data_IF_954203803302
#
_entry.id   IF_954203803302
#
_cell.length_a   1.000
_cell.length_b   1.000
_cell.length_c   1.000
_cell.angle_alpha   90.00
_cell.angle_beta   90.00
_cell.angle_gamma   90.00
#
_symmetry.space_group_name_H-M   'P 1'
#
loop_
_entity.id
_entity.type
_entity.pdbx_description
1 polymer ?
#
# COMPACT_ATOMS: atom_id res chain seq x y z
N UNK A 1 44.55 6.83 -27.50
CA UNK A 1 43.73 6.19 -27.02
C UNK A 1 43.36 5.54 -25.52
N UNK A 2 44.63 5.96 -24.83
CA UNK A 2 43.96 6.21 -23.57
C UNK A 2 43.63 7.27 -22.92
N UNK A 3 43.75 8.35 -23.66
CA UNK A 3 42.59 9.56 -23.31
C UNK A 3 40.81 9.65 -23.54
N UNK A 4 40.72 8.55 -24.82
CA UNK A 4 39.54 8.91 -24.89
C UNK A 4 38.47 7.77 -23.90
N UNK A 5 39.26 6.65 -23.44
CA UNK A 5 38.80 6.16 -22.46
C UNK A 5 38.21 6.50 -20.96
N UNK A 6 39.35 7.38 -20.51
CA UNK A 6 38.84 8.03 -19.52
C UNK A 6 37.69 8.68 -19.29
N UNK A 7 37.72 10.06 -20.26
CA UNK A 7 36.80 10.39 -20.90
C UNK A 7 35.15 9.49 -20.49
N UNK A 8 35.28 8.53 -21.14
CA UNK A 8 34.03 7.53 -21.56
C UNK A 8 34.01 6.99 -19.96
N UNK A 9 34.63 6.74 -19.07
CA UNK A 9 34.58 6.09 -17.83
C UNK A 9 34.59 7.56 -16.98
N UNK A 10 34.33 8.70 -17.00
CA UNK A 10 33.77 9.66 -16.30
C UNK A 10 32.29 10.58 -16.92
N UNK A 11 31.92 10.08 -17.84
CA UNK A 11 30.44 10.09 -18.15
C UNK A 11 29.85 9.15 -17.64
N UNK A 12 30.00 7.53 -17.35
CA UNK A 12 29.42 6.48 -16.50
C UNK A 12 29.38 6.62 -15.28
N UNK A 13 29.61 7.39 -14.62
CA UNK A 13 29.46 7.74 -12.78
C UNK A 13 29.24 8.69 -12.12
N UNK A 14 28.40 9.06 -13.28
CA UNK A 14 27.72 10.32 -12.48
C UNK A 14 26.25 11.03 -12.60
N UNK A 15 25.55 10.01 -13.61
CA UNK A 15 24.20 9.95 -13.17
C UNK A 15 23.32 8.95 -12.46
N UNK A 16 23.53 8.94 -11.32
CA UNK A 16 22.74 8.99 -10.69
C UNK A 16 21.81 9.87 -10.45
N UNK A 17 20.49 8.87 -11.22
CA UNK A 17 19.30 9.60 -10.72
C UNK A 17 19.03 10.37 -9.54
N UNK A 18 18.78 11.40 -9.62
CA UNK A 18 18.24 11.74 -8.06
C UNK A 18 16.99 11.79 -8.06
N UNK A 19 15.95 10.92 -9.12
CA UNK A 19 14.42 11.20 -8.82
C UNK A 19 14.08 9.43 -8.42
N UNK A 20 14.80 9.24 -7.33
CA UNK A 20 14.63 7.66 -6.89
C UNK A 20 14.39 7.77 -5.65
N UNK A 21 13.31 7.58 -4.74
CA UNK A 21 13.21 7.36 -3.69
C UNK A 21 14.26 6.53 -2.78
N UNK A 22 15.02 5.95 -1.74
CA UNK A 22 16.03 5.34 -1.00
C UNK A 22 15.35 4.19 -0.86
N UNK A 23 14.17 3.65 -0.76
CA UNK A 23 13.96 2.26 -0.80
C UNK A 23 13.67 1.60 -2.32
N UNK A 24 13.75 2.58 -3.19
CA UNK A 24 13.62 1.68 -4.66
C UNK A 24 14.79 1.04 -5.16
N UNK A 25 16.03 1.14 -4.85
CA UNK A 25 17.04 0.07 -4.70
C UNK A 25 16.42 -0.95 -4.50
N UNK A 26 15.93 -1.68 -3.48
CA UNK A 26 15.62 -2.79 -3.18
C UNK A 26 14.44 -3.15 -4.22
N UNK A 27 14.36 -4.84 -4.25
CA UNK A 27 13.52 -5.57 -5.20
C UNK A 27 11.89 -5.09 -4.81
N UNK A 28 11.47 -5.07 -5.71
CA UNK A 28 9.85 -4.84 -5.79
C UNK A 28 9.63 -5.61 -6.04
N UNK A 29 8.18 -6.22 -5.28
CA UNK A 29 7.36 -7.16 -5.24
C UNK A 29 6.39 -7.21 -6.67
N UNK A 30 6.30 -8.53 -7.24
CA UNK A 30 5.58 -8.53 -8.57
C UNK A 30 4.48 -9.10 -9.13
N UNK A 31 3.21 -8.06 -8.85
CA UNK A 31 1.86 -7.77 -8.80
C UNK A 31 1.39 -8.74 -10.35
N UNK A 32 0.03 -9.34 -10.00
CA UNK A 32 -0.47 -9.55 -10.99
C UNK A 32 -1.99 -8.92 -11.07
N UNK A 33 -2.17 -7.83 -11.99
CA UNK A 33 -3.06 -6.70 -11.37
C UNK A 33 -4.61 -6.80 -12.32
N UNK A 34 -5.83 -6.20 -11.78
CA UNK A 34 -7.11 -6.97 -11.91
C UNK A 34 -7.49 -5.38 -11.93
N UNK A 35 -8.18 -4.99 -13.46
CA UNK A 35 -8.65 -3.43 -12.61
C UNK A 35 -10.46 -3.43 -13.36
N UNK A 36 -11.25 -4.03 -13.64
CA UNK A 36 -12.13 -5.02 -14.76
C UNK A 36 -13.34 -5.13 -13.16
N UNK A 37 -12.95 -4.26 -12.45
CA UNK A 37 -14.33 -3.99 -11.63
C UNK A 37 -15.61 -3.77 -12.27
N UNK A 38 -16.98 -4.37 -11.94
CA UNK A 38 -18.30 -4.30 -12.43
C UNK A 38 -18.98 -3.96 -11.50
N UNK A 39 -19.41 -2.46 -11.88
CA UNK A 39 -20.23 -2.06 -10.79
C UNK A 39 -21.50 -1.98 -10.85
N UNK A 40 -22.54 -1.94 -9.89
CA UNK A 40 -23.93 -2.60 -9.91
C UNK A 40 -24.16 -0.79 -8.64
N UNK A 41 -24.85 0.09 -9.67
CA UNK A 41 -25.66 1.15 -8.49
C UNK A 41 -26.95 0.43 -8.58
N UNK A 42 -27.57 0.88 -7.15
CA UNK A 42 -28.61 0.69 -6.76
C UNK A 42 -29.40 1.87 -5.35
N UNK A 43 -28.40 2.58 -5.97
CA UNK A 43 -28.40 4.05 -4.98
C UNK A 43 -30.35 4.39 -4.70
N UNK A 44 -31.06 4.22 -5.96
CA UNK A 44 -32.52 4.66 -5.65
C UNK A 44 -33.08 3.54 -4.99
N UNK A 45 -32.71 2.29 -5.00
CA UNK A 45 -33.47 1.49 -4.11
C UNK A 45 -33.43 1.04 -3.22
N UNK A 46 -31.71 0.59 -2.91
CA UNK A 46 -31.26 0.44 -1.90
C UNK A 46 -30.27 0.80 -1.08
N UNK A 47 -29.83 1.95 -1.59
CA UNK A 47 -29.21 2.95 -1.33
C UNK A 47 -27.63 2.50 -1.26
N UNK A 48 -27.28 1.98 -1.91
CA UNK A 48 -26.49 0.97 -1.88
C UNK A 48 -25.32 1.06 -3.53
N UNK A 49 -24.09 0.50 -3.63
CA UNK A 49 -23.09 0.57 -4.52
C UNK A 49 -22.83 -0.45 -4.45
N UNK A 50 -22.54 -1.47 -5.40
CA UNK A 50 -21.72 -2.89 -5.00
C UNK A 50 -20.89 -2.89 -6.35
N UNK A 51 -19.57 -2.80 -5.97
CA UNK A 51 -17.88 -2.84 -7.01
C UNK A 51 -17.85 -4.54 -6.51
N UNK A 52 -17.88 -5.12 -7.72
CA UNK A 52 -17.69 -6.44 -7.73
C UNK A 52 -16.29 -7.23 -8.66
N UNK A 53 -15.32 -7.69 -8.40
CA UNK A 53 -14.10 -8.26 -9.26
C UNK A 53 -13.96 -9.72 -9.20
N UNK A 54 -14.24 -10.63 -9.83
CA UNK A 54 -13.74 -11.90 -9.96
C UNK A 54 -12.44 -12.40 -10.65
N UNK A 55 -11.67 -12.67 -10.08
CA UNK A 55 -9.72 -13.82 -10.44
C UNK A 55 -10.33 -15.11 -10.38
N UNK A 56 -10.63 -15.51 -11.56
CA UNK A 56 -10.39 -17.05 -11.90
C UNK A 56 -9.50 -17.65 -11.41
N UNK A 57 -9.60 -19.22 -10.99
CA UNK A 57 -8.51 -20.06 -10.85
C UNK A 57 -7.57 -19.33 -9.64
N UNK A 58 -8.30 -18.50 -8.81
CA UNK A 58 -7.53 -17.79 -7.62
C UNK A 58 -6.85 -18.73 -6.51
N UNK A 59 -7.53 -19.28 -6.12
CA UNK A 59 -6.85 -20.71 -4.92
C UNK A 59 -6.41 -22.05 -6.50
N UNK A 60 -5.77 -22.68 -5.19
CA UNK A 60 -4.85 -23.58 -6.24
C UNK A 60 -6.05 -25.39 -6.40
N UNK A 61 -6.48 -25.33 -6.00
CA UNK A 61 -7.35 -26.35 -6.33
C UNK A 61 -8.28 -26.03 -7.30
N UNK A 62 -8.73 -24.64 -8.35
CA UNK A 62 -9.00 -23.97 -9.18
C UNK A 62 -10.06 -23.08 -9.03
N UNK A 63 -10.47 -23.14 -7.91
CA UNK A 63 -11.26 -22.15 -7.43
C UNK A 63 -11.83 -20.21 -7.76
N UNK A 64 -12.45 -19.98 -7.58
CA UNK A 64 -13.00 -18.45 -8.09
C UNK A 64 -12.55 -17.74 -6.91
N UNK A 65 -12.24 -16.45 -6.79
CA UNK A 65 -12.44 -15.70 -6.06
C UNK A 65 -13.92 -14.57 -6.06
N UNK A 66 -13.95 -13.83 -5.52
CA UNK A 66 -14.45 -12.65 -5.88
C UNK A 66 -14.65 -11.77 -4.53
N UNK A 67 -14.09 -10.57 -4.63
CA UNK A 67 -14.40 -9.76 -3.70
C UNK A 67 -15.39 -8.34 -4.18
N UNK A 68 -16.16 -8.15 -3.70
CA UNK A 68 -17.40 -7.30 -3.34
C UNK A 68 -17.00 -6.27 -2.19
N UNK A 69 -17.25 -4.90 -2.93
CA UNK A 69 -16.94 -3.90 -2.40
C UNK A 69 -18.33 -2.90 -1.73
N UNK A 70 -19.12 -3.13 -1.48
CA UNK A 70 -20.57 -2.26 -1.04
C UNK A 70 -20.25 -0.88 -0.26
N UNK A 71 -20.80 -0.04 -0.88
CA UNK A 71 -20.84 1.67 -0.27
C UNK A 71 -22.26 1.42 0.15
N UNK A 72 -22.57 2.66 1.18
CA UNK A 72 -23.73 3.23 1.25
C UNK A 72 -24.02 4.74 1.07
N UNK A 73 -25.18 5.15 0.14
CA UNK A 73 -24.94 6.67 -0.17
C UNK A 73 -25.75 7.17 1.09
N UNK A 74 -26.71 6.92 2.37
CA UNK A 74 -27.40 7.68 3.39
C UNK A 74 -26.05 7.84 4.09
N UNK A 75 -25.37 6.75 4.43
CA UNK A 75 -24.26 7.29 5.48
C UNK A 75 -22.67 6.64 4.55
N UNK A 76 -22.26 7.44 3.77
CA UNK A 76 -21.44 7.64 3.39
C UNK A 76 -19.95 7.45 4.39
N UNK A 77 -19.85 8.33 4.64
CA UNK A 77 -18.84 8.78 5.62
C UNK A 77 -18.63 7.59 6.75
N UNK A 78 -19.65 6.56 6.92
CA UNK A 78 -19.72 5.38 8.43
C UNK A 78 -19.97 3.89 7.68
N UNK A 79 -18.88 3.25 7.28
CA UNK A 79 -18.78 2.09 7.37
C UNK A 79 -19.35 1.26 5.60
N UNK A 80 -17.95 0.74 5.12
CA UNK A 80 -18.34 0.11 3.51
C UNK A 80 -18.58 -1.58 4.80
N UNK A 81 -19.07 -2.25 3.48
CA UNK A 81 -19.06 -3.85 3.55
C UNK A 81 -17.69 -4.26 2.38
N UNK A 82 -16.71 -5.27 2.52
CA UNK A 82 -16.04 -5.87 2.02
C UNK A 82 -17.27 -7.44 2.00
N UNK A 83 -17.15 -7.86 1.02
CA UNK A 83 -17.51 -9.28 1.33
C UNK A 83 -16.49 -9.97 0.39
N UNK A 84 -16.10 -11.52 0.77
CA UNK A 84 -15.22 -12.35 0.16
C UNK A 84 -15.86 -13.86 -0.42
N UNK A 85 -16.20 -13.85 -1.60
CA UNK A 85 -16.86 -15.10 -2.34
C UNK A 85 -15.45 -16.18 -2.49
N UNK A 86 -16.20 -17.48 -2.50
CA UNK A 86 -15.09 -18.44 -2.94
C UNK A 86 -16.66 -19.50 -3.83
N UNK A 87 -16.43 -19.39 -5.22
CA UNK A 87 -17.46 -20.25 -6.32
C UNK A 87 -18.73 -19.63 -5.84
N UNK A 88 -19.14 -18.03 -5.63
CA UNK A 88 -19.84 -17.94 -5.15
C UNK A 88 -20.84 -18.00 -4.10
N UNK A 89 -19.99 -18.44 -2.89
CA UNK A 89 -20.44 -18.71 -1.95
C UNK A 89 -19.91 -17.75 -0.88
N UNK A 90 -20.39 -16.92 -0.10
CA UNK A 90 -19.76 -15.89 0.93
C UNK A 90 -19.13 -16.62 1.94
N UNK A 91 -17.98 -16.56 2.05
CA UNK A 91 -17.12 -16.69 3.05
C UNK A 91 -16.55 -15.88 4.34
N UNK A 92 -16.73 -14.89 4.02
CA UNK A 92 -16.45 -13.30 5.29
C UNK A 92 -16.70 -12.21 4.24
N UNK A 93 -17.54 -11.43 5.79
CA UNK A 93 -18.54 -10.33 5.43
C UNK A 93 -17.54 -9.28 6.15
N UNK A 94 -16.88 -8.19 5.77
CA UNK A 94 -15.75 -7.31 6.79
C UNK A 94 -16.23 -5.86 6.56
N UNK A 95 -16.39 -5.51 7.89
CA UNK A 95 -16.95 -3.61 7.74
C UNK A 95 -15.65 -3.03 7.86
N UNK A 96 -15.62 -1.81 6.96
CA UNK A 96 -14.18 -0.83 6.35
C UNK A 96 -14.71 0.42 6.82
N UNK A 97 -14.02 0.95 7.91
CA UNK A 97 -14.50 2.58 8.15
C UNK A 97 -13.92 2.99 7.12
N UNK A 98 -14.53 3.63 5.85
CA UNK A 98 -14.72 4.39 4.91
C UNK A 98 -15.69 4.31 4.08
N UNK A 99 -16.16 5.17 2.47
CA UNK A 99 -16.70 4.65 1.72
C UNK A 99 -15.95 3.89 0.44
N UNK A 100 -16.46 3.26 0.10
CA UNK A 100 -15.66 2.96 -1.62
C UNK A 100 -16.22 3.77 -2.84
N UNK A 101 -15.55 4.92 -3.31
CA UNK A 101 -15.53 5.45 -4.09
C UNK A 101 -15.89 4.32 -5.75
N UNK A 102 -16.56 3.81 -6.64
CA UNK A 102 -16.28 3.45 -7.84
C UNK A 102 -15.55 3.92 -8.87
N UNK A 103 -15.61 5.23 -8.88
CA UNK A 103 -14.32 5.88 -9.95
C UNK A 103 -13.00 6.53 -9.12
N UNK A 104 -13.12 5.59 -7.97
CA UNK A 104 -11.80 5.85 -7.35
C UNK A 104 -10.91 4.73 -6.93
N UNK A 105 -11.68 3.74 -7.18
CA UNK A 105 -11.07 2.43 -7.21
C UNK A 105 -9.97 1.72 -7.87
N UNK A 106 -8.64 1.43 -7.29
CA UNK A 106 -7.89 0.93 -8.01
C UNK A 106 -7.93 -0.21 -8.30
N UNK A 107 -6.51 -0.64 -9.29
CA UNK A 107 -6.53 -2.17 -9.56
C UNK A 107 -6.30 -2.85 -8.17
N UNK A 108 -7.05 -4.18 -8.04
CA UNK A 108 -6.29 -4.67 -7.40
C UNK A 108 -5.48 -5.59 -7.73
N UNK A 109 -4.57 -5.84 -6.53
CA UNK A 109 -3.68 -6.50 -6.75
C UNK A 109 -2.96 -7.83 -5.88
N UNK A 110 -2.45 -8.92 -6.86
CA UNK A 110 -2.18 -9.75 -6.13
C UNK A 110 -0.73 -10.73 -6.24
N UNK A 111 -0.34 -10.80 -4.72
CA UNK A 111 0.95 -11.68 -4.83
C UNK A 111 1.17 -12.23 -3.41
N UNK A 112 2.10 -13.21 -3.05
CA UNK A 112 2.71 -13.60 -2.11
C UNK A 112 3.55 -12.16 -1.31
N UNK A 113 3.18 -11.44 -0.37
CA UNK A 113 3.63 -10.38 0.44
C UNK A 113 4.45 -10.80 1.46
N UNK A 114 3.77 -12.05 2.19
CA UNK A 114 4.41 -12.28 3.81
C UNK A 114 5.31 -13.29 3.22
N UNK A 115 5.68 -14.06 2.32
CA UNK A 115 6.48 -15.14 2.18
C UNK A 115 6.11 -16.34 2.44
N UNK A 116 4.70 -16.51 2.35
CA UNK A 116 4.35 -18.02 3.14
C UNK A 116 3.81 -19.22 1.65
N UNK A 117 3.76 -18.38 0.33
CA UNK A 117 3.63 -19.27 -0.61
C UNK A 117 1.81 -18.91 -1.04
N UNK A 118 1.04 -18.47 -0.14
CA UNK A 118 -0.13 -17.85 -0.82
C UNK A 118 -0.52 -16.79 -1.92
N UNK A 119 -1.64 -16.42 -1.61
CA UNK A 119 -1.41 -15.45 -2.46
C UNK A 119 -2.47 -14.24 -1.84
N UNK A 120 -1.81 -13.59 -1.55
CA UNK A 120 -2.48 -12.11 -0.74
C UNK A 120 -2.68 -10.88 -1.70
N UNK A 121 -3.38 -10.19 -1.56
CA UNK A 121 -4.59 -9.56 -2.21
C UNK A 121 -4.25 -7.52 -1.48
N UNK A 122 -3.82 -6.79 -2.64
CA UNK A 122 -3.97 -5.51 -2.05
C UNK A 122 -5.24 -4.87 -2.62
N UNK A 123 -5.87 -3.43 -2.04
CA UNK A 123 -6.70 -2.73 -2.74
C UNK A 123 -6.43 -1.83 -2.17
N UNK A 124 -6.22 -0.30 -2.99
CA UNK A 124 -6.12 0.79 -2.18
C UNK A 124 -7.48 1.76 -2.90
N UNK A 125 -7.27 2.66 -1.87
CA UNK A 125 -8.82 3.69 -2.36
C UNK A 125 -8.74 4.69 -1.77
N UNK A 126 -8.84 5.61 -2.35
CA UNK A 126 -8.55 7.07 -2.31
C UNK A 126 -9.75 7.83 -2.04
N UNK A 127 -9.33 8.85 -0.96
CA UNK A 127 -10.33 9.17 0.46
C UNK A 127 -11.46 10.28 -0.52
N UNK A 128 -10.80 10.97 -1.96
CA UNK A 128 -11.15 12.05 -2.90
C UNK A 128 -11.02 13.42 -1.95
N UNK A 129 -10.19 13.61 -0.98
CA UNK A 129 -9.89 14.67 -0.75
C UNK A 129 -9.56 15.95 -1.53
N UNK A 130 -9.38 17.35 -1.33
CA UNK A 130 -8.94 18.25 -2.06
C UNK A 130 -7.16 18.62 -1.61
N UNK A 131 -6.00 19.24 -1.91
CA UNK A 131 -4.87 19.75 -1.63
C UNK A 131 -3.54 18.55 -1.08
N UNK A 132 -3.41 18.49 -0.45
CA UNK A 132 -2.30 17.43 0.41
C UNK A 132 -3.75 16.36 1.14
N UNK A 133 -4.66 16.71 1.17
CA UNK A 133 -6.06 15.82 1.54
C UNK A 133 -5.96 14.59 0.42
N UNK A 134 -6.21 15.03 -1.15
CA UNK A 134 -6.22 14.05 -1.85
C UNK A 134 -5.30 13.25 -2.26
N UNK A 135 -4.38 13.09 -1.72
CA UNK A 135 -3.09 12.17 -1.31
C UNK A 135 -3.84 11.09 -0.50
N UNK A 136 -4.59 11.58 0.48
CA UNK A 136 -5.31 10.39 1.70
C UNK A 136 -5.91 9.32 0.93
N UNK A 137 -5.39 7.94 0.97
CA UNK A 137 -5.65 6.61 0.86
C UNK A 137 -5.66 5.62 2.03
N UNK A 138 -6.93 4.94 1.60
CA UNK A 138 -6.76 3.59 2.60
C UNK A 138 -6.22 2.33 1.68
N UNK A 139 -5.69 1.59 2.36
CA UNK A 139 -4.67 0.79 1.75
C UNK A 139 -5.29 -0.64 2.94
N UNK A 140 -5.56 -1.56 1.76
CA UNK A 140 -6.13 -2.53 2.59
C UNK A 140 -5.65 -3.91 2.02
N UNK A 141 -5.07 -4.95 2.88
CA UNK A 141 -4.85 -6.41 2.30
C UNK A 141 -5.57 -7.16 3.25
N UNK A 142 -5.48 -8.30 2.02
CA UNK A 142 -5.88 -9.99 2.66
C UNK A 142 -4.73 -10.65 2.46
N UNK A 143 -4.40 -10.79 3.91
CA UNK A 143 -3.22 -12.14 4.10
C UNK A 143 -3.95 -13.68 3.70
N UNK A 144 -3.69 -14.31 2.98
CA UNK A 144 -4.25 -15.79 2.92
C UNK A 144 -3.97 -16.90 3.68
N UNK A 145 -4.91 -17.78 4.40
CA UNK A 145 -4.67 -18.30 5.76
C UNK A 145 -4.72 -19.68 4.81
N UNK A 146 -3.99 -20.66 5.63
CA UNK A 146 -4.12 -22.23 5.19
C UNK A 146 -5.31 -22.63 5.01
N UNK A 147 -6.47 -22.26 5.44
CA UNK A 147 -7.48 -22.99 6.04
C UNK A 147 -8.80 -21.82 4.47
N UNK A 148 -7.89 -20.83 3.67
CA UNK A 148 -8.44 -20.36 2.76
C UNK A 148 -9.38 -19.00 3.04
N UNK A 149 -9.08 -18.69 4.26
CA UNK A 149 -10.22 -17.47 5.02
C UNK A 149 -8.53 -16.36 4.56
N UNK A 150 -9.29 -15.46 5.09
CA UNK A 150 -8.37 -14.03 4.47
C UNK A 150 -8.40 -13.57 6.16
N UNK A 151 -7.19 -12.67 6.65
CA UNK A 151 -6.83 -11.90 7.64
C UNK A 151 -7.11 -10.54 6.91
N UNK A 152 -7.21 -9.53 6.98
CA UNK A 152 -7.76 -8.35 6.55
C UNK A 152 -6.82 -7.36 7.56
N UNK A 153 -5.85 -6.80 6.74
CA UNK A 153 -5.74 -5.10 7.39
C UNK A 153 -5.81 -4.36 6.75
N UNK A 154 -5.72 -3.32 7.52
CA UNK A 154 -6.21 -1.62 6.52
C UNK A 154 -5.90 -0.55 7.77
N UNK A 155 -4.92 0.38 6.66
CA UNK A 155 -4.33 1.66 7.37
C UNK A 155 -5.12 3.08 6.46
N UNK A 156 -4.74 4.09 6.98
CA UNK A 156 -4.00 5.17 6.35
C UNK A 156 -2.94 5.40 5.64
N UNK A 157 -2.50 6.23 4.52
CA UNK A 157 -1.25 6.46 4.19
C UNK A 157 -1.80 7.55 3.08
N UNK A 158 -0.21 8.19 2.25
CA UNK A 158 0.04 9.31 2.06
C UNK A 158 0.41 8.65 0.16
N UNK A 159 0.71 7.43 -0.13
CA UNK A 159 2.06 7.03 -1.00
C UNK A 159 0.91 6.65 -1.99
N UNK A 160 0.43 7.06 -3.20
CA UNK A 160 -0.81 6.42 -3.99
C UNK A 160 0.10 5.99 -5.34
N UNK A 161 1.14 6.48 -5.29
CA UNK A 161 2.19 6.08 -6.81
C UNK A 161 3.26 5.43 -6.02
N UNK A 162 4.09 4.68 -7.10
CA UNK A 162 4.96 3.66 -7.09
C UNK A 162 5.13 2.92 -5.39
N UNK A 163 3.48 2.36 -5.09
CA UNK A 163 3.47 2.22 -3.85
C UNK A 163 3.84 0.06 -3.88
N UNK A 164 4.96 -0.08 -4.64
CA UNK A 164 5.13 -1.50 -4.22
C UNK A 164 5.85 -1.92 -3.02
N UNK A 165 5.46 -2.87 -2.30
CA UNK A 165 6.49 -3.68 -1.09
C UNK A 165 7.76 -3.93 -1.76
N UNK A 166 8.87 -3.65 -0.72
CA UNK A 166 10.31 -4.02 -1.24
C UNK A 166 11.13 -5.20 -0.49
N UNK A 167 11.66 -5.72 -0.90
CA UNK A 167 12.52 -7.15 -0.22
C UNK A 167 13.81 -6.15 0.22
N UNK A 168 14.03 -5.75 1.62
CA UNK A 168 14.89 -5.08 1.92
C UNK A 168 16.08 -6.13 2.49
N UNK A 169 16.03 -7.34 3.01
CA UNK A 169 16.40 -8.48 3.65
C UNK A 169 16.87 -9.50 2.78
N UNK A 170 16.07 -9.65 1.63
CA UNK A 170 16.08 -10.69 0.29
C UNK A 170 15.32 -11.91 0.67
N UNK A 171 14.94 -12.30 2.11
CA UNK A 171 14.19 -13.16 2.73
C UNK A 171 12.65 -13.46 1.91
N UNK A 172 12.21 -13.17 1.40
CA UNK A 172 11.11 -13.16 0.17
C UNK A 172 9.78 -12.57 0.72
N UNK A 173 9.87 -11.85 1.87
CA UNK A 173 8.74 -11.93 2.92
C UNK A 173 8.76 -9.95 2.88
N UNK A 174 8.33 -9.08 1.29
CA UNK A 174 8.26 -7.93 0.66
C UNK A 174 7.77 -6.94 2.69
N UNK A 175 8.35 -6.26 2.99
CA UNK A 175 8.00 -5.13 3.53
C UNK A 175 7.19 -3.92 3.17
N UNK A 176 6.15 -3.43 3.49
CA UNK A 176 5.29 -2.54 4.11
C UNK A 176 5.67 -1.30 4.36
N UNK A 177 5.57 -0.34 3.11
CA UNK A 177 6.57 0.65 3.37
C UNK A 177 5.13 1.89 3.53
N UNK A 178 5.10 2.88 4.84
CA UNK A 178 4.35 4.46 4.67
C UNK A 178 4.51 5.33 4.55
N UNK A 179 3.71 5.94 3.59
CA UNK A 179 4.44 7.51 3.92
C UNK A 179 3.27 8.42 4.64
N UNK A 180 3.75 9.12 5.69
CA UNK A 180 2.95 10.37 5.76
C UNK A 180 3.48 11.36 6.18
N UNK A 181 2.75 12.67 6.04
CA UNK A 181 3.17 14.23 5.82
C UNK A 181 2.98 14.49 8.03
N UNK A 182 4.46 14.80 8.30
CA UNK A 182 4.39 15.74 9.86
C UNK A 182 4.89 16.54 9.70
N UNK A 183 4.37 17.37 10.53
CA UNK A 183 5.62 18.70 10.91
C UNK A 183 6.94 18.25 12.20
N UNK A 184 7.54 19.20 11.66
CA UNK A 184 8.84 19.00 12.72
C UNK A 184 9.47 20.07 12.67
N UNK A 185 9.41 21.30 13.76
CA UNK A 185 9.69 22.45 14.05
C UNK A 185 8.62 23.59 12.53
N UNK A 186 9.98 24.54 11.89
CA UNK A 186 8.78 25.10 10.78
C UNK A 186 8.84 24.89 9.37
N UNK A 187 9.05 23.14 8.78
CA UNK A 187 8.84 22.79 7.95
C UNK A 187 8.15 21.07 8.68
N UNK A 188 7.74 20.73 7.39
CA UNK A 188 6.41 19.81 6.78
C UNK A 188 7.75 18.40 6.14
N UNK A 189 7.80 17.27 6.31
CA UNK A 189 8.02 16.23 6.23
C UNK A 189 7.66 14.74 5.39
N UNK A 190 8.01 13.95 4.70
CA UNK A 190 7.52 12.99 4.82
C UNK A 190 8.03 11.98 5.27
N UNK A 191 7.41 11.72 6.31
CA UNK A 191 8.39 10.45 7.38
C UNK A 191 7.53 9.05 6.78
N UNK A 192 8.48 7.90 6.21
CA UNK A 192 8.41 6.54 5.83
C UNK A 192 8.64 5.68 6.92
N UNK A 193 8.10 4.99 6.95
CA UNK A 193 8.36 3.63 8.05
C UNK A 193 7.80 2.59 7.63
N UNK A 194 9.00 1.24 8.08
CA UNK A 194 8.83 -0.27 7.26
C UNK A 194 8.28 -1.39 8.00
N UNK A 195 7.21 -1.97 7.86
CA UNK A 195 6.33 -2.85 8.66
C UNK A 195 6.78 -4.17 8.10
N UNK A 196 6.09 -5.76 8.61
CA UNK A 196 6.33 -6.53 7.95
C UNK A 196 5.02 -7.18 8.28
N UNK A 197 3.78 -7.90 8.24
CA UNK A 197 3.26 -8.75 8.01
C UNK A 197 3.55 -10.19 8.93
N UNK A 198 3.01 -10.09 10.26
CA UNK A 198 3.63 -11.19 10.84
C UNK A 198 2.92 -11.65 12.16
N UNK A 199 2.43 -12.98 12.75
CA UNK A 199 1.62 -13.19 13.50
C UNK A 199 -0.02 -12.81 13.45
N UNK A 200 -0.54 -12.58 12.33
CA UNK A 200 -1.47 -11.74 11.96
C UNK A 200 -1.83 -10.43 11.75
N UNK A 201 -0.58 -9.42 11.97
CA UNK A 201 -0.86 -8.20 11.85
C UNK A 201 0.83 -7.39 11.92
N UNK A 202 0.87 -6.40 11.46
CA UNK A 202 1.89 -5.49 11.25
C UNK A 202 2.77 -5.41 12.65
N UNK A 203 4.10 -5.24 12.27
CA UNK A 203 5.11 -5.45 13.37
C UNK A 203 6.38 -4.15 12.11
N UNK A 204 6.82 -3.61 13.04
CA UNK A 204 7.75 -1.90 12.36
C UNK A 204 9.06 -3.14 12.50
N UNK A 205 9.58 -3.02 11.51
CA UNK A 205 10.97 -3.21 11.01
C UNK A 205 11.89 -2.30 10.76
N UNK A 206 11.59 -1.09 11.35
CA UNK A 206 12.74 -0.03 10.85
C UNK A 206 14.13 -0.31 11.15
N UNK A 207 14.20 -1.46 11.75
CA UNK A 207 15.67 -1.27 12.54
C UNK A 207 16.53 -2.35 11.03
N UNK A 208 15.87 -2.96 10.23
CA UNK A 208 16.13 -3.31 8.31
C UNK A 208 17.04 -3.01 8.08
N UNK A 209 16.38 -1.88 7.93
CA UNK A 209 17.44 -0.68 6.71
C UNK A 209 17.41 0.79 7.34
N UNK A 210 17.59 1.44 8.50
CA UNK A 210 17.85 2.48 9.43
C UNK A 210 16.43 3.46 9.16
N UNK A 211 15.61 2.70 9.17
CA UNK A 211 14.28 3.77 9.28
C UNK A 211 13.81 3.81 10.33
N UNK A 212 12.89 5.19 10.78
CA UNK A 212 12.38 5.92 9.87
C UNK A 212 13.47 6.60 8.96
N UNK A 213 12.97 6.85 7.71
CA UNK A 213 13.37 8.00 6.80
C UNK A 213 12.72 9.43 6.87
N UNK A 214 12.65 10.71 6.63
CA UNK A 214 12.54 11.86 6.56
C UNK A 214 12.66 12.87 5.19
N UNK A 215 12.21 12.93 4.35
CA UNK A 215 12.18 13.65 3.51
C UNK A 215 11.52 14.59 3.32
N UNK A 216 12.17 16.22 3.31
CA UNK A 216 11.36 17.47 3.22
C UNK A 216 10.57 17.67 2.37
N UNK A 217 9.13 17.88 2.36
CA UNK A 217 8.01 18.34 1.50
C UNK A 217 8.17 19.49 0.80
N UNK A 218 8.36 19.75 -0.11
CA UNK A 218 8.67 21.19 -0.83
C UNK A 218 7.47 20.80 -2.28
N UNK A 219 7.91 22.03 -2.57
CA UNK A 219 6.95 22.95 -3.69
C UNK A 219 6.84 21.64 -5.35
N UNK A 220 8.89 21.29 -5.04
CA UNK A 220 9.37 20.42 -6.11
C UNK A 220 9.46 18.97 -5.41
N UNK A 221 9.53 18.26 -6.64
CA UNK A 221 9.78 16.78 -6.01
C UNK A 221 10.90 16.76 -5.47
N UNK A 222 11.57 15.48 -4.40
CA UNK A 222 12.28 15.25 -3.82
C UNK A 222 12.69 14.30 -2.87
N UNK A 223 13.48 13.29 -3.18
CA UNK A 223 13.82 12.33 -2.85
C UNK A 223 15.14 12.30 -1.80
N UNK A 224 15.70 12.65 -1.43
CA UNK A 224 16.65 13.17 -0.63
C UNK A 224 16.25 13.02 0.93
N UNK A 225 17.00 11.88 1.73
CA UNK A 225 16.88 12.11 3.16
C UNK A 225 16.89 12.85 4.02
N UNK A 226 16.30 13.58 4.40
CA UNK A 226 16.94 15.36 4.98
C UNK A 226 18.26 15.24 6.02
N UNK A 227 19.40 15.98 5.65
CA UNK A 227 20.18 16.71 6.37
C UNK A 227 19.39 17.26 7.68
N UNK A 228 18.59 18.16 7.89
CA UNK A 228 18.35 19.01 9.00
C UNK A 228 17.77 18.30 10.35
N UNK A 229 17.63 17.10 10.20
CA UNK A 229 16.82 16.30 11.05
C UNK A 229 18.07 15.07 11.08
N UNK A 230 18.58 15.27 12.75
CA UNK A 230 19.78 13.70 12.71
C UNK A 230 19.25 12.63 12.95
N UNK A 231 19.58 11.68 12.53
CA UNK A 231 19.34 10.36 12.65
C UNK A 231 18.82 9.50 13.55
N UNK A 232 19.05 9.78 14.62
CA UNK A 232 18.96 9.63 15.86
C UNK A 232 17.33 9.92 16.10
N UNK A 233 17.18 11.79 15.94
CA UNK A 233 16.44 12.47 16.10
C UNK A 233 14.92 11.78 15.09
N UNK A 234 15.49 11.46 14.22
CA UNK A 234 14.47 10.58 13.18
C UNK A 234 13.68 9.39 13.84
N UNK A 235 14.96 8.62 14.80
CA UNK A 235 14.31 7.57 15.05
C UNK A 235 13.31 7.46 16.00
N UNK A 236 13.15 8.86 16.98
CA UNK A 236 12.09 8.98 17.75
C UNK A 236 10.40 9.32 16.86
N UNK A 237 10.67 9.25 15.64
CA UNK A 237 9.10 9.40 14.49
C UNK A 237 8.81 8.07 14.24
N UNK A 238 9.60 6.87 14.36
CA UNK A 238 8.88 5.39 14.79
C UNK A 238 7.99 4.91 15.39
N UNK A 239 7.27 4.63 14.31
CA UNK A 239 5.49 4.19 14.56
C UNK A 239 5.18 2.45 14.86
N UNK A 240 4.76 2.15 15.98
CA UNK A 240 4.27 1.14 16.19
C UNK A 240 3.48 0.80 15.42
N UNK A 241 2.48 1.05 15.00
CA UNK A 241 1.93 0.89 13.96
C UNK A 241 1.29 1.79 12.74
N UNK A 242 0.45 1.78 11.64
CA UNK A 242 0.27 2.75 10.66
C UNK A 242 -0.83 3.38 11.20
N UNK A 243 -1.08 4.71 10.78
CA UNK A 243 -1.95 5.92 11.43
C UNK A 243 -3.16 5.01 10.57
N UNK A 244 -4.57 4.96 11.59
CA UNK A 244 -5.78 3.88 11.32
C UNK A 244 -6.13 2.65 11.40
N UNK A 245 -4.30 1.92 11.57
CA UNK A 245 -4.53 0.66 11.62
C UNK A 245 -5.91 -0.23 11.83
N UNK A 246 -6.67 -0.79 11.19
CA UNK A 246 -7.74 -1.48 11.52
C UNK A 246 -7.51 -2.97 11.10
N UNK A 247 -7.16 -4.51 12.16
CA UNK A 247 -7.66 -5.65 11.78
C UNK A 247 -8.63 -6.27 12.11
N UNK A 248 -9.09 -6.83 11.16
CA UNK A 248 -10.35 -8.31 11.38
C UNK A 248 -9.82 -9.59 10.79
#
# INVERSE_FOLDING_TARGET
MRTLLTILALTFLTWTAKGQFQFEKYTAIKYKSFNDWKTYDKTEKEKKVHSTLTIPNFFDNGDTLTIQLTSFTDHWEDNSIIRVFRNKTETQKIFENMAFEPTSLDTLRIADINGDGLQDIKIISAYMGNGTAALNIRVIYFFQLPDNSFKKISFADKMSENRQERDFDGDGNFEIITMNLIGHEDHSYWLFNIFNYRNGGLVNVNSKDNYPIMIQFLYRYNYEVTNKISRDKMKTFALTLPDDYDAK
#
